data_IF_602658582933
#
_entry.id   IF_602658582933
#
_cell.length_a   1.000
_cell.length_b   1.000
_cell.length_c   1.000
_cell.angle_alpha   90.00
_cell.angle_beta   90.00
_cell.angle_gamma   90.00
#
_symmetry.space_group_name_H-M   'P 1'
#
loop_
_entity.id
_entity.type
_entity.pdbx_description
1 polymer ?
#
# COMPACT_ATOMS: atom_id res chain seq x y z
N UNK A 1 5.41 45.90 23.10
CA UNK A 1 5.55 44.66 22.10
C UNK A 1 5.49 43.23 22.62
N UNK A 2 4.43 43.13 23.76
CA UNK A 2 4.37 41.59 24.00
C UNK A 2 3.78 41.03 24.38
N UNK A 3 2.68 41.48 23.90
CA UNK A 3 1.26 40.71 24.61
C UNK A 3 0.49 40.21 23.21
N UNK A 4 0.82 40.62 22.00
CA UNK A 4 0.08 39.97 20.69
C UNK A 4 0.75 38.36 20.31
N UNK A 5 1.77 37.90 21.11
CA UNK A 5 2.40 36.34 20.50
C UNK A 5 1.60 35.44 21.84
N UNK A 6 1.07 35.93 22.73
CA UNK A 6 0.67 35.17 23.73
C UNK A 6 -0.79 35.01 23.26
N UNK A 7 -1.85 35.40 22.64
CA UNK A 7 -3.01 34.95 21.93
C UNK A 7 -2.73 34.58 20.83
N UNK A 8 -1.71 34.15 19.70
CA UNK A 8 -1.24 33.73 18.98
C UNK A 8 -0.98 31.73 19.19
N UNK A 9 -0.94 31.79 19.99
CA UNK A 9 -0.22 30.16 20.79
C UNK A 9 -1.70 29.75 21.38
N UNK A 10 -2.40 30.29 22.09
CA UNK A 10 -2.99 29.84 22.39
C UNK A 10 -4.92 29.55 21.24
N UNK A 11 -4.76 30.09 20.37
CA UNK A 11 -5.31 30.08 18.49
C UNK A 11 -4.86 28.72 18.59
N UNK A 12 -4.00 28.30 17.96
CA UNK A 12 -3.14 27.50 17.35
C UNK A 12 -3.43 26.25 17.98
N UNK A 13 -3.57 26.31 19.39
CA UNK A 13 -3.45 25.17 20.34
C UNK A 13 -4.67 24.40 19.87
N UNK A 14 -5.85 25.69 20.21
CA UNK A 14 -6.76 25.51 19.98
C UNK A 14 -7.73 25.00 18.50
N UNK A 15 -6.93 24.75 17.57
CA UNK A 15 -7.22 24.48 16.12
C UNK A 15 -6.32 23.08 15.88
N UNK A 16 -5.41 22.75 16.57
CA UNK A 16 -4.95 21.47 17.25
C UNK A 16 -5.58 20.20 17.40
N UNK A 17 -6.85 20.53 18.16
CA UNK A 17 -7.61 19.31 18.80
C UNK A 17 -8.55 18.95 18.21
N UNK A 18 -7.93 17.49 17.26
CA UNK A 18 -8.55 16.57 16.92
C UNK A 18 -9.84 16.83 16.60
N UNK A 19 -10.75 16.62 15.82
CA UNK A 19 -12.40 16.16 16.44
C UNK A 19 -12.64 15.00 16.96
N UNK A 20 -13.27 14.86 18.31
CA UNK A 20 -13.22 13.43 18.87
C UNK A 20 -13.48 12.62 17.73
N UNK A 21 -14.50 12.88 16.46
CA UNK A 21 -15.23 12.10 15.45
C UNK A 21 -15.46 12.59 14.13
N UNK A 22 -14.58 12.01 13.27
CA UNK A 22 -14.55 12.12 12.03
C UNK A 22 -16.01 11.96 11.30
N UNK A 23 -16.54 13.02 10.55
CA UNK A 23 -17.92 13.16 9.69
C UNK A 23 -17.76 12.00 8.67
N UNK A 24 -18.14 11.07 8.54
CA UNK A 24 -18.44 10.29 6.96
C UNK A 24 -19.74 10.68 6.12
N UNK A 25 -19.22 11.42 5.00
CA UNK A 25 -19.91 10.86 3.84
C UNK A 25 -20.00 10.22 3.16
N UNK A 26 -21.06 9.09 2.68
CA UNK A 26 -20.82 7.72 2.18
C UNK A 26 -21.80 8.35 0.99
N UNK A 27 -20.93 7.68 -0.54
CA UNK A 27 -21.10 7.55 -1.48
C UNK A 27 -23.31 7.16 -1.91
N UNK A 28 -23.88 7.57 -2.66
CA UNK A 28 -24.72 6.82 -2.95
C UNK A 28 -24.56 5.91 -3.76
N UNK A 29 -22.59 5.77 -4.73
CA UNK A 29 -22.47 4.37 -5.14
C UNK A 29 -22.98 3.35 -4.88
N UNK A 30 -23.48 2.27 -5.51
CA UNK A 30 -23.49 0.95 -5.14
C UNK A 30 -22.45 0.37 -5.55
N UNK A 31 -22.56 -0.43 -4.44
CA UNK A 31 -21.26 -1.96 -4.77
C UNK A 31 -19.77 -1.34 -4.33
N UNK A 32 -19.41 -0.29 -3.63
CA UNK A 32 -17.81 0.16 -3.68
C UNK A 32 -16.98 -1.13 -2.78
N UNK A 33 -16.19 -1.45 -3.42
CA UNK A 33 -15.37 -2.40 -2.30
C UNK A 33 -14.92 -1.27 -1.01
N UNK A 34 -14.99 -2.02 0.32
CA UNK A 34 -14.35 -1.46 1.46
C UNK A 34 -13.56 -1.77 2.09
N UNK A 35 -12.95 -1.24 2.41
CA UNK A 35 -11.81 -1.64 2.93
C UNK A 35 -12.19 -2.28 4.32
N UNK A 36 -11.72 -3.09 5.49
CA UNK A 36 -11.85 -3.19 6.36
C UNK A 36 -11.51 -2.20 7.39
N UNK A 37 -12.70 -1.73 8.41
CA UNK A 37 -12.43 -0.61 9.21
C UNK A 37 -11.38 -0.80 10.38
N UNK A 38 -10.84 -1.95 10.94
CA UNK A 38 -9.49 -2.12 11.30
C UNK A 38 -8.47 -1.21 10.88
N UNK A 39 -7.79 -1.57 9.26
CA UNK A 39 -7.21 -0.81 8.67
C UNK A 39 -6.86 0.36 9.33
N UNK A 40 -7.84 1.41 9.60
CA UNK A 40 -7.66 2.70 10.07
C UNK A 40 -7.10 2.70 11.28
N UNK A 41 -6.55 1.86 11.66
CA UNK A 41 -6.01 1.67 12.96
C UNK A 41 -4.59 1.46 13.43
N UNK A 42 -4.14 1.41 11.51
CA UNK A 42 -2.93 1.23 11.34
C UNK A 42 -2.17 3.01 11.62
N UNK A 43 -0.87 3.53 11.53
CA UNK A 43 -0.33 4.95 12.22
C UNK A 43 -0.29 5.36 10.59
N UNK A 44 -0.31 4.94 9.44
CA UNK A 44 -0.42 5.03 8.04
C UNK A 44 1.13 5.72 7.79
N UNK A 45 1.53 5.69 6.67
CA UNK A 45 3.02 6.37 5.94
C UNK A 45 2.71 7.52 5.24
N UNK A 46 3.11 8.77 5.18
CA UNK A 46 2.92 10.03 4.61
C UNK A 46 3.71 9.44 3.13
N UNK A 47 2.58 9.58 2.38
CA UNK A 47 3.64 9.47 0.54
C UNK A 47 2.90 10.67 -0.10
N UNK A 48 3.91 11.58 -0.41
CA UNK A 48 3.78 13.00 -1.03
C UNK A 48 2.63 13.45 -0.45
N UNK A 49 2.78 14.06 0.97
CA UNK A 49 2.02 14.82 1.65
C UNK A 49 0.34 14.13 2.07
N UNK A 50 0.25 12.97 1.48
CA UNK A 50 -0.76 11.90 1.56
C UNK A 50 -0.99 10.87 2.62
N UNK A 51 -1.35 10.23 3.79
CA UNK A 51 -1.18 9.50 4.72
C UNK A 51 -2.23 8.05 4.04
N UNK A 52 -1.15 7.31 3.66
CA UNK A 52 -1.56 5.69 3.56
C UNK A 52 -1.47 4.59 4.63
N UNK A 53 -2.79 3.96 4.70
CA UNK A 53 -3.07 3.01 5.58
C UNK A 53 -3.72 1.85 5.18
N UNK A 54 -4.30 2.11 3.98
CA UNK A 54 -4.89 0.79 3.31
C UNK A 54 -4.52 1.23 1.96
N UNK A 55 -3.50 -0.29 1.34
CA UNK A 55 -4.06 -0.08 -0.25
C UNK A 55 -4.39 -1.80 -0.65
N UNK A 56 -5.40 -1.37 -1.48
CA UNK A 56 -5.64 -2.64 -2.67
C UNK A 56 -4.97 -3.49 -3.08
N UNK A 57 -5.12 -4.42 -2.45
CA UNK A 57 -3.74 -5.13 -3.78
C UNK A 57 -4.85 -5.93 -5.36
N UNK A 58 -4.90 -5.04 -6.16
CA UNK A 58 -5.86 -5.63 -7.29
C UNK A 58 -4.83 -5.15 -8.70
N UNK A 59 -4.96 -5.76 -9.34
CA UNK A 59 -4.82 -5.11 -10.89
C UNK A 59 -6.24 -5.12 -11.66
N UNK A 60 -7.18 -5.32 -11.44
CA UNK A 60 -8.34 -5.38 -11.69
C UNK A 60 -9.28 -4.12 -11.55
N UNK A 61 -9.06 -3.35 -12.87
CA UNK A 61 -9.77 -2.34 -13.34
C UNK A 61 -10.76 -2.02 -12.73
N UNK A 62 -11.68 -2.87 -13.01
CA UNK A 62 -13.14 -2.68 -12.23
C UNK A 62 -13.09 -2.23 -10.31
N UNK A 63 -12.15 -3.09 -9.87
CA UNK A 63 -11.94 -3.34 -8.44
C UNK A 63 -11.36 -1.73 -8.20
N UNK A 64 -10.38 -1.43 -8.99
CA UNK A 64 -9.19 -0.47 -8.71
C UNK A 64 -10.36 1.13 -9.00
N UNK A 65 -11.19 1.26 -9.89
CA UNK A 65 -11.93 2.33 -10.20
C UNK A 65 -13.29 2.25 -8.74
N UNK A 66 -13.69 1.68 -8.01
CA UNK A 66 -14.42 1.22 -7.42
C UNK A 66 -13.84 0.89 -5.87
N UNK A 67 -13.21 1.64 -5.37
CA UNK A 67 -12.74 0.87 -3.89
C UNK A 67 -12.70 2.50 -3.09
N UNK A 68 -12.46 2.27 -1.73
CA UNK A 68 -12.37 3.41 -1.28
C UNK A 68 -10.81 3.16 0.16
N UNK A 69 -9.94 2.44 -0.48
CA UNK A 69 -8.73 2.32 0.27
C UNK A 69 -7.67 3.39 -0.87
N UNK A 70 -6.70 4.16 0.56
CA UNK A 70 -5.91 5.18 0.77
C UNK A 70 -4.87 4.93 -0.49
N UNK A 71 -4.61 3.77 -0.94
CA UNK A 71 -3.93 3.53 -2.40
C UNK A 71 -4.21 2.39 -2.69
N UNK A 72 -3.31 2.33 -3.94
CA UNK A 72 -3.36 1.17 -4.81
C UNK A 72 -1.98 0.30 -4.78
N UNK A 73 -1.71 -1.25 -4.41
CA UNK A 73 -0.92 -1.95 -4.58
C UNK A 73 -0.74 -3.02 -5.86
N UNK A 74 -0.40 -2.22 -7.11
CA UNK A 74 -0.89 -2.91 -8.41
C UNK A 74 0.75 -4.33 -8.67
N UNK A 75 0.56 -5.22 -8.01
CA UNK A 75 1.24 -6.24 -8.56
C UNK A 75 0.87 -7.10 -9.02
N UNK A 76 1.38 -8.71 -10.08
CA UNK A 76 0.74 -9.69 -10.68
C UNK A 76 2.12 -10.07 -10.64
N UNK A 77 1.77 -11.97 -11.19
CA UNK A 77 2.96 -12.41 -11.32
C UNK A 77 3.90 -13.16 -12.66
N UNK A 78 3.14 -12.10 -13.91
CA UNK A 78 3.65 -11.39 -14.70
C UNK A 78 4.68 -11.31 -14.96
N UNK A 79 5.84 -10.65 -16.38
CA UNK A 79 6.60 -9.76 -16.78
C UNK A 79 5.63 -8.26 -16.81
N UNK A 80 6.09 -7.93 -15.77
CA UNK A 80 5.22 -6.09 -15.70
C UNK A 80 5.52 -5.58 -17.77
N UNK A 81 4.22 -4.76 -17.94
CA UNK A 81 4.30 -4.03 -19.38
C UNK A 81 3.85 -2.71 -19.39
N UNK A 82 3.97 -1.86 -19.57
CA UNK A 82 3.94 -0.55 -19.99
C UNK A 82 2.51 -0.17 -20.25
N UNK A 83 1.77 -0.89 -21.05
CA UNK A 83 0.30 -1.10 -21.39
C UNK A 83 -0.85 -1.37 -19.83
N UNK A 84 -0.33 -2.44 -18.99
CA UNK A 84 -1.10 -2.76 -17.84
C UNK A 84 -0.91 -1.85 -17.03
N UNK A 85 0.38 -1.30 -16.79
CA UNK A 85 0.81 0.04 -15.52
C UNK A 85 -0.59 1.10 -15.69
N UNK A 86 0.28 1.49 -17.61
CA UNK A 86 -0.37 2.48 -17.61
C UNK A 86 -2.11 2.89 -17.93
N UNK A 87 -2.82 1.76 -17.54
CA UNK A 87 -3.70 0.91 -17.79
C UNK A 87 -4.45 1.46 -16.09
N UNK A 88 -3.65 0.60 -15.37
CA UNK A 88 -3.58 0.92 -14.21
C UNK A 88 -4.30 2.35 -13.49
N UNK A 89 -2.87 2.56 -13.79
CA UNK A 89 -2.83 4.45 -13.48
C UNK A 89 -3.69 5.33 -13.54
N UNK A 90 -4.04 5.05 -15.07
CA UNK A 90 -5.21 5.67 -16.09
C UNK A 90 -6.67 5.60 -15.08
N UNK A 91 -6.65 4.50 -14.79
CA UNK A 91 -8.25 4.04 -13.91
C UNK A 91 -8.21 4.50 -12.33
N UNK A 92 -7.03 4.38 -11.34
CA UNK A 92 -7.05 4.36 -10.18
C UNK A 92 -7.26 6.04 -9.90
N UNK A 93 -8.20 6.23 -8.80
CA UNK A 93 -8.37 8.05 -7.84
C UNK A 93 -7.13 8.25 -6.98
N UNK A 94 -7.04 6.72 -6.53
CA UNK A 94 -5.68 6.87 -5.31
C UNK A 94 -4.09 6.88 -6.07
N UNK A 95 -3.05 7.05 -5.38
CA UNK A 95 -1.94 6.67 -5.65
C UNK A 95 -1.52 5.15 -6.03
N UNK A 96 -1.04 5.47 -6.78
CA UNK A 96 -0.39 3.48 -7.49
C UNK A 96 0.92 3.16 -7.06
N UNK A 97 0.81 2.24 -6.42
CA UNK A 97 2.28 1.78 -6.05
C UNK A 97 2.62 0.05 -7.31
N UNK A 98 3.40 0.53 -8.00
CA UNK A 98 3.60 -0.40 -9.25
C UNK A 98 4.90 -1.45 -9.49
N UNK A 99 4.26 -2.63 -9.55
CA UNK A 99 5.08 -3.74 -9.42
C UNK A 99 6.19 -3.23 -10.60
N UNK A 100 7.42 -3.79 -10.79
CA UNK A 100 8.32 -3.27 -11.86
C UNK A 100 9.33 -4.35 -12.23
N UNK A 101 9.52 -5.26 -11.26
CA UNK A 101 10.39 -6.80 -11.10
C UNK A 101 10.72 -6.54 -9.93
N UNK A 102 12.13 -8.07 -9.76
CA UNK A 102 11.84 -8.58 -8.66
C UNK A 102 11.54 -10.23 -9.47
N UNK A 103 11.59 -10.89 -8.74
CA UNK A 103 11.21 -12.77 -8.58
C UNK A 103 11.76 -12.78 -9.94
N UNK A 104 11.33 -13.35 -11.10
CA UNK A 104 11.18 -13.54 -12.60
C UNK A 104 11.67 -12.59 -13.20
N UNK A 105 12.05 -11.24 -13.52
CA UNK A 105 11.96 -9.90 -13.77
C UNK A 105 13.11 -9.14 -13.46
N UNK A 106 14.22 -9.21 -14.27
CA UNK A 106 15.08 -8.56 -13.83
C UNK A 106 16.22 -7.92 -14.82
N UNK A 107 17.56 -7.28 -14.60
CA UNK A 107 17.87 -6.40 -15.28
C UNK A 107 17.89 -5.24 -15.98
N UNK A 108 17.77 -4.78 -16.83
CA UNK A 108 17.05 -3.57 -17.64
C UNK A 108 16.26 -3.41 -17.91
N UNK A 109 15.23 -4.56 -17.81
CA UNK A 109 13.85 -4.12 -18.13
C UNK A 109 13.69 -3.72 -17.09
N UNK A 110 13.49 -3.89 -15.74
CA UNK A 110 12.92 -3.29 -14.22
C UNK A 110 13.24 -1.88 -14.13
N UNK A 111 14.90 -1.23 -14.80
CA UNK A 111 15.01 0.04 -14.71
C UNK A 111 13.88 0.87 -15.84
N UNK A 112 13.94 0.28 -17.28
CA UNK A 112 12.88 0.89 -18.39
C UNK A 112 11.20 0.70 -17.79
N UNK A 113 10.88 -0.33 -16.72
CA UNK A 113 9.24 -0.30 -16.41
C UNK A 113 9.57 0.85 -15.51
N UNK A 114 10.44 0.75 -14.68
CA UNK A 114 10.12 1.88 -13.14
C UNK A 114 10.69 3.54 -13.75
N UNK A 115 11.21 3.73 -14.37
CA UNK A 115 11.44 4.93 -15.29
C UNK A 115 9.84 5.48 -15.91
N UNK A 116 9.46 4.69 -16.79
CA UNK A 116 8.55 4.63 -17.29
C UNK A 116 7.57 4.39 -16.28
N UNK A 117 6.70 3.87 -15.18
CA UNK A 117 5.83 4.00 -13.93
C UNK A 117 5.80 5.43 -13.82
N UNK A 118 7.13 5.94 -13.01
CA UNK A 118 7.31 7.06 -12.11
C UNK A 118 6.61 8.40 -13.31
N UNK A 119 7.17 8.16 -14.70
CA UNK A 119 6.95 9.50 -15.83
C UNK A 119 5.33 9.54 -15.81
N UNK A 120 4.74 8.30 -15.95
CA UNK A 120 2.93 8.35 -16.09
C UNK A 120 2.88 8.58 -14.49
N UNK A 121 3.15 8.82 -13.75
CA UNK A 121 2.26 9.27 -12.37
C UNK A 121 2.24 7.93 -11.19
N UNK A 122 2.72 7.00 -11.27
CA UNK A 122 2.88 5.87 -10.27
C UNK A 122 3.32 6.80 -8.59
N UNK A 123 2.68 6.35 -7.42
CA UNK A 123 3.23 6.96 -6.32
C UNK A 123 4.65 6.31 -6.06
N UNK A 124 4.85 4.91 -5.79
CA UNK A 124 5.97 4.28 -5.69
C UNK A 124 6.21 3.02 -6.73
N UNK A 125 7.18 2.98 -6.76
CA UNK A 125 7.61 1.48 -7.33
C UNK A 125 8.16 -0.06 -6.20
N UNK A 126 7.66 -1.00 -7.33
CA UNK A 126 7.97 -2.16 -6.03
C UNK A 126 8.19 -3.45 -6.85
N UNK A 127 9.57 -3.33 -5.99
CA UNK A 127 10.16 -4.82 -6.33
C UNK A 127 10.01 -6.15 -5.45
N UNK A 128 9.69 -7.15 -6.26
CA UNK A 128 9.47 -8.68 -5.56
C UNK A 128 10.36 -9.17 -5.39
N UNK A 129 10.52 -10.13 -4.30
CA UNK A 129 11.56 -10.98 -3.75
C UNK A 129 11.76 -12.31 -4.91
N UNK A 130 12.82 -12.84 -5.28
CA UNK A 130 14.03 -12.58 -4.54
C UNK A 130 14.39 -11.26 -5.81
N UNK A 131 15.48 -10.47 -5.45
CA UNK A 131 15.89 -9.39 -5.87
C UNK A 131 17.34 -9.08 -5.34
N UNK A 132 18.55 -8.54 -5.92
CA UNK A 132 20.10 -8.18 -5.81
C UNK A 132 19.60 -6.80 -5.06
N UNK A 133 20.32 -7.11 -3.66
CA UNK A 133 20.76 -5.31 -3.37
C UNK A 133 21.33 -4.65 -4.22
N UNK A 134 22.03 -4.94 -4.96
CA UNK A 134 22.96 -3.49 -5.90
C UNK A 134 21.81 -3.74 -6.93
N UNK A 135 20.54 -4.36 -6.99
CA UNK A 135 19.91 -3.87 -8.12
C UNK A 135 18.91 -2.36 -7.72
N UNK A 136 18.86 -2.60 -6.12
CA UNK A 136 18.12 -1.50 -5.75
C UNK A 136 18.80 -0.31 -5.59
N UNK A 137 20.17 -0.42 -5.04
CA UNK A 137 20.82 0.55 -4.96
C UNK A 137 20.88 1.52 -6.62
N UNK A 138 20.84 1.03 -7.91
CA UNK A 138 21.15 1.25 -9.07
C UNK A 138 19.91 1.58 -9.34
N UNK A 139 18.57 1.18 -9.00
CA UNK A 139 17.33 1.53 -9.19
C UNK A 139 16.93 3.00 -8.66
N UNK A 140 17.54 2.98 -7.60
CA UNK A 140 17.26 4.17 -6.00
C UNK A 140 18.08 5.72 -7.01
N UNK A 141 18.69 5.29 -7.70
CA UNK A 141 19.61 6.38 -8.42
C UNK A 141 18.90 7.08 -10.19
N UNK A 142 18.34 6.35 -9.89
CA UNK A 142 16.81 6.09 -11.18
C UNK A 142 15.98 6.86 -11.23
N UNK A 143 15.46 6.54 -10.38
CA UNK A 143 13.96 7.06 -9.88
C UNK A 143 13.73 8.07 -8.84
N UNK A 144 13.05 8.94 -8.70
CA UNK A 144 12.92 9.45 -7.56
C UNK A 144 11.64 9.47 -6.56
N UNK A 145 10.91 8.58 -6.95
CA UNK A 145 9.41 7.91 -6.84
C UNK A 145 10.40 7.10 -5.70
N UNK A 146 9.63 6.87 -4.32
CA UNK A 146 9.89 5.75 -3.41
C UNK A 146 10.09 4.33 -4.30
N UNK A 147 11.18 3.23 -3.53
CA UNK A 147 10.95 2.10 -4.03
C UNK A 147 10.58 1.19 -2.38
N UNK A 148 9.53 0.29 -3.25
CA UNK A 148 9.14 -0.48 -1.74
C UNK A 148 9.73 -2.18 -2.62
N UNK A 149 10.50 -2.45 -1.01
CA UNK A 149 11.05 -3.67 -1.40
C UNK A 149 9.97 -4.53 -0.65
N UNK A 150 9.72 -5.57 -1.13
CA UNK A 150 9.13 -6.67 -1.04
C UNK A 150 9.97 -7.95 0.12
N UNK A 151 9.22 -8.24 1.15
CA UNK A 151 10.12 -9.35 1.69
C UNK A 151 9.33 -10.21 2.66
N UNK A 152 9.83 -11.66 2.12
CA UNK A 152 9.11 -12.70 2.20
C UNK A 152 9.03 -13.98 3.46
N UNK A 153 10.31 -13.71 3.56
CA UNK A 153 11.44 -14.53 4.70
C UNK A 153 12.70 -13.50 5.92
N UNK A 154 12.93 -14.13 6.64
CA UNK A 154 13.66 -13.59 7.37
C UNK A 154 15.11 -14.17 6.59
N UNK A 155 15.90 -12.98 6.34
CA UNK A 155 17.34 -13.57 5.55
C UNK A 155 18.58 -12.18 6.51
N UNK A 156 19.86 -12.91 6.39
CA UNK A 156 20.79 -12.94 7.13
C UNK A 156 21.21 -10.81 6.59
N UNK A 157 20.73 -10.66 5.19
CA UNK A 157 21.02 -9.29 4.41
C UNK A 157 19.90 -8.64 4.78
N UNK A 158 19.06 -8.43 5.71
CA UNK A 158 17.54 -8.14 6.00
C UNK A 158 17.85 -6.25 6.46
N UNK A 159 19.17 -6.14 7.03
CA UNK A 159 19.48 -5.18 7.54
C UNK A 159 20.23 -4.40 6.47
N UNK A 160 20.86 -4.92 6.19
CA UNK A 160 21.60 -4.00 5.02
C UNK A 160 20.77 -3.64 3.69
N UNK A 161 19.81 -4.55 3.45
CA UNK A 161 18.76 -4.33 2.51
C UNK A 161 18.36 -3.19 2.53
N UNK A 162 17.37 -3.17 3.86
CA UNK A 162 16.33 -2.10 4.45
C UNK A 162 17.01 -0.85 4.76
N UNK A 163 18.45 -0.67 5.39
CA UNK A 163 18.91 0.49 5.72
C UNK A 163 19.68 1.30 4.47
N UNK A 164 20.51 0.66 3.79
CA UNK A 164 21.53 0.70 2.83
C UNK A 164 21.38 0.46 1.07
N UNK A 165 20.36 -0.30 0.93
CA UNK A 165 20.04 -0.45 -0.67
C UNK A 165 19.34 0.38 -1.43
N UNK A 166 19.14 1.49 -0.49
CA UNK A 166 18.25 2.58 -0.95
C UNK A 166 16.84 2.25 -0.97
N UNK A 167 15.99 0.88 -0.78
CA UNK A 167 14.71 1.21 -0.68
C UNK A 167 14.00 2.10 0.73
N UNK A 168 12.98 2.37 0.18
CA UNK A 168 12.35 3.61 1.74
C UNK A 168 11.01 3.09 2.46
N UNK A 169 10.42 1.76 1.80
CA UNK A 169 9.11 1.23 2.37
C UNK A 169 10.04 -0.23 1.94
N UNK A 170 9.34 -0.82 3.36
CA UNK A 170 9.51 -2.25 3.02
C UNK A 170 7.62 -2.70 2.97
N UNK A 171 7.26 -3.97 2.14
CA UNK A 171 6.29 -4.83 1.76
C UNK A 171 6.38 -5.64 2.88
N UNK A 172 5.78 -6.39 3.75
CA UNK A 172 5.70 -7.92 4.31
C UNK A 172 4.90 -8.63 3.80
N UNK A 173 5.14 -9.55 2.94
CA UNK A 173 3.95 -11.00 2.33
C UNK A 173 4.56 -12.28 2.87
N UNK A 174 4.67 -12.63 3.94
CA UNK A 174 5.43 -13.76 4.62
C UNK A 174 4.21 -14.82 4.81
N UNK A 175 3.22 -14.64 4.64
CA UNK A 175 2.39 -15.36 4.43
C UNK A 175 1.27 -15.72 5.97
N UNK A 176 2.09 -16.56 6.90
CA UNK A 176 1.76 -16.93 8.16
C UNK A 176 2.84 -16.16 9.40
N UNK A 177 3.76 -16.03 8.73
CA UNK A 177 5.34 -15.65 9.13
C UNK A 177 5.16 -13.85 8.82
N UNK A 178 4.29 -13.24 8.58
CA UNK A 178 3.75 -11.80 8.72
C UNK A 178 4.28 -10.81 9.86
N UNK A 179 3.54 -11.31 10.81
CA UNK A 179 3.71 -10.63 12.18
C UNK A 179 5.20 -11.04 12.93
N UNK A 180 5.79 -12.11 12.64
CA UNK A 180 7.05 -12.20 13.10
C UNK A 180 8.10 -11.75 12.38
N UNK A 181 8.06 -11.50 11.22
CA UNK A 181 8.97 -10.62 10.20
C UNK A 181 8.63 -9.31 10.36
N UNK A 182 7.58 -8.61 10.62
CA UNK A 182 7.31 -7.62 10.80
C UNK A 182 7.84 -6.95 12.49
N UNK A 183 7.84 -7.67 13.31
CA UNK A 183 8.64 -7.49 14.39
C UNK A 183 10.14 -7.59 14.37
N UNK A 184 10.69 -8.66 13.90
CA UNK A 184 11.94 -8.69 13.66
C UNK A 184 12.54 -7.06 12.88
N UNK A 185 11.75 -6.44 11.78
CA UNK A 185 12.11 -5.48 11.36
C UNK A 185 12.06 -4.27 12.23
N UNK A 186 11.08 -4.38 13.19
CA UNK A 186 11.19 -3.26 13.84
C UNK A 186 12.12 -3.42 15.28
N UNK A 187 12.55 -4.13 15.49
CA UNK A 187 14.10 -4.37 15.95
C UNK A 187 15.41 -3.70 15.10
N UNK A 188 15.52 -3.73 14.18
CA UNK A 188 16.36 -3.09 13.35
C UNK A 188 16.07 -1.83 13.13
N UNK A 189 14.78 -1.07 12.63
CA UNK A 189 14.68 0.25 12.93
C UNK A 189 12.86 0.42 12.96
N UNK A 190 12.78 1.29 14.41
CA UNK A 190 11.79 1.35 14.77
C UNK A 190 10.61 2.39 13.73
N UNK A 191 11.61 3.45 13.56
CA UNK A 191 10.76 4.45 12.56
C UNK A 191 10.18 3.70 11.29
N UNK A 192 11.23 3.07 10.58
CA UNK A 192 11.09 2.59 8.76
C UNK A 192 9.64 2.30 8.48
N UNK A 193 9.14 2.90 7.17
CA UNK A 193 7.95 2.91 6.66
C UNK A 193 7.69 1.28 6.29
N UNK A 194 6.84 0.52 6.96
CA UNK A 194 6.37 -1.00 6.80
C UNK A 194 4.95 -1.42 6.33
N UNK A 195 4.61 -1.65 5.09
CA UNK A 195 3.58 -2.57 4.59
C UNK A 195 3.92 -3.57 4.73
N UNK A 196 2.26 -4.24 5.51
CA UNK A 196 2.25 -5.88 5.82
C UNK A 196 0.79 -6.81 4.95
N UNK A 197 1.51 -7.72 4.43
CA UNK A 197 0.00 -8.74 3.76
C UNK A 197 -1.45 -8.56 5.66
N UNK A 198 -2.19 -8.32 5.82
CA UNK A 198 -3.13 -8.42 6.62
C UNK A 198 -3.63 -9.58 6.63
N UNK A 199 -3.75 -10.77 5.67
CA UNK A 199 -4.88 -11.92 6.11
C UNK A 199 -6.28 -11.73 5.47
N UNK A 200 -6.35 -12.65 5.87
CA UNK A 200 -8.12 -12.71 4.98
C UNK A 200 -8.98 -11.96 6.38
N UNK A 201 -8.70 -12.07 7.61
CA UNK A 201 -9.72 -11.72 8.81
C UNK A 201 -9.63 -10.34 9.08
N UNK A 202 -10.01 -9.62 10.42
CA UNK A 202 -9.94 -8.34 10.75
C UNK A 202 -8.93 -9.19 12.09
N UNK A 203 -9.12 -10.31 12.48
CA UNK A 203 -8.07 -10.42 13.56
C UNK A 203 -6.54 -10.48 13.42
N UNK A 204 -5.93 -10.89 11.69
CA UNK A 204 -5.03 -11.12 10.68
C UNK A 204 -4.80 -9.75 10.48
N UNK A 205 -5.44 -9.05 9.98
CA UNK A 205 -5.34 -7.19 10.07
C UNK A 205 -4.52 -6.58 11.14
N UNK A 206 -5.47 -7.04 12.44
CA UNK A 206 -5.00 -5.98 13.63
C UNK A 206 -3.64 -7.16 14.06
N UNK A 207 -3.02 -8.12 13.84
CA UNK A 207 -1.85 -8.39 14.55
C UNK A 207 -0.83 -8.18 13.64
N UNK A 208 -1.23 -7.76 12.17
CA UNK A 208 0.12 -7.36 11.80
C UNK A 208 0.31 -5.37 11.89
N UNK A 209 -1.10 -5.16 12.69
CA UNK A 209 -0.71 -3.45 12.92
C UNK A 209 -0.41 -3.05 13.92
N UNK A 210 -0.59 -4.53 15.22
CA UNK A 210 0.08 -3.75 16.73
C UNK A 210 1.46 -4.86 16.59
N UNK A 211 1.95 -5.61 15.51
CA UNK A 211 3.22 -5.84 15.50
C UNK A 211 4.11 -4.62 15.08
N UNK A 212 3.40 -3.29 14.54
CA UNK A 212 3.85 -2.62 13.86
C UNK A 212 3.86 -1.84 12.75
N UNK A 213 2.82 -2.25 11.91
CA UNK A 213 3.27 -1.76 10.45
C UNK A 213 2.31 -1.07 9.92
N UNK A 214 2.54 -0.18 9.48
CA UNK A 214 2.29 1.54 9.51
C UNK A 214 0.98 1.33 8.30
N UNK A 215 1.09 0.83 7.60
CA UNK A 215 0.23 0.05 6.57
C UNK A 215 -0.20 -1.65 6.15
N UNK A 216 -1.19 -1.44 5.47
CA UNK A 216 -1.64 -2.91 5.51
C UNK A 216 -2.68 -3.16 4.15
N UNK A 217 -2.20 -4.33 3.29
CA UNK A 217 -2.70 -4.51 1.99
C UNK A 217 -4.18 -4.91 2.51
N UNK A 218 -5.02 -5.25 1.24
CA UNK A 218 -6.51 -5.55 1.71
C UNK A 218 -6.14 -6.64 -0.24
N UNK A 219 -6.77 -7.87 0.01
CA UNK A 219 -7.48 -8.40 -1.37
C UNK A 219 -8.32 -8.39 -1.36
N UNK A 220 -9.10 -7.86 -2.18
CA UNK A 220 -11.03 -7.87 -1.90
C UNK A 220 -11.17 -9.35 -2.98
N UNK A 221 -12.43 -10.10 -3.18
CA UNK A 221 -12.48 -10.81 -3.84
C UNK A 221 -12.85 -9.99 -5.25
N UNK A 222 -12.66 -11.01 -6.28
CA UNK A 222 -12.60 -10.54 -7.68
C UNK A 222 -14.02 -10.57 -8.25
N UNK A 223 -14.23 -9.71 -8.84
CA UNK A 223 -14.57 -9.21 -9.62
C UNK A 223 -16.03 -10.02 -10.72
N UNK A 224 -15.13 -11.38 -10.16
CA UNK A 224 -16.17 -12.66 -10.94
C UNK A 224 -16.86 -13.10 -9.79
N UNK A 225 -16.46 -12.61 -8.23
CA UNK A 225 -16.93 -13.29 -7.30
C UNK A 225 -18.39 -12.79 -7.07
N UNK A 226 -17.93 -11.16 -6.72
CA UNK A 226 -18.80 -10.33 -6.54
C UNK A 226 -19.73 -10.37 -7.77
N UNK A 227 -19.63 -10.38 -8.74
CA UNK A 227 -20.92 -10.75 -9.92
C UNK A 227 -21.52 -11.83 -9.55
N UNK A 228 -21.10 -13.15 -8.83
CA UNK A 228 -21.36 -14.34 -8.93
C UNK A 228 -22.60 -14.20 -7.60
N UNK A 229 -21.91 -13.68 -6.64
CA UNK A 229 -23.02 -13.54 -5.76
C UNK A 229 -23.94 -12.52 -5.81
N UNK A 230 -23.85 -11.43 -6.46
CA UNK A 230 -24.99 -10.50 -6.67
C UNK A 230 -26.28 -11.28 -7.85
N UNK A 231 -25.57 -12.05 -8.67
CA UNK A 231 -26.86 -13.10 -9.41
C UNK A 231 -27.64 -14.01 -8.71
N UNK A 232 -26.81 -14.73 -7.49
CA UNK A 232 -27.19 -15.31 -6.40
C UNK A 232 -28.76 -14.80 -5.95
N UNK A 233 -28.01 -13.73 -5.47
CA UNK A 233 -29.45 -12.84 -4.77
C UNK A 233 -30.55 -11.84 -5.56
N UNK A 234 -29.90 -11.74 -6.76
CA UNK A 234 -31.39 -11.74 -7.71
C UNK A 234 -32.24 -12.96 -7.79
N UNK A 235 -31.45 -14.32 -7.90
CA UNK A 235 -32.18 -15.77 -8.54
C UNK A 235 -33.17 -15.84 -7.19
N UNK A 236 -32.79 -15.59 -6.31
CA UNK A 236 -33.23 -15.15 -4.72
C UNK A 236 -34.74 -14.44 -4.65
N UNK A 237 -34.46 -13.66 -5.04
CA UNK A 237 -35.28 -12.42 -5.12
C UNK A 237 -36.59 -12.64 -6.08
N UNK A 238 -36.21 -13.35 -7.36
CA UNK A 238 -37.24 -13.95 -8.32
C UNK A 238 -38.23 -15.01 -8.05
N UNK A 239 -37.84 -15.62 -6.64
CA UNK A 239 -38.06 -16.71 -6.20
C UNK A 239 -39.46 -16.71 -5.56
N UNK A 240 -39.23 -15.44 -4.78
CA UNK A 240 -40.30 -14.62 -4.07
C UNK A 240 -41.69 -14.07 -4.92
#
# INVERSE_FOLDING_TARGET
MCIIVLKGVRYMNDLMKTPKMTPRIQSTLKHTVEVPEVMYKASGINVNGRRIKSLLFSTDVALIANNNADAILSVYPFTPTIQITNAIIGVARQPVFVGVGGGTTNGARVFKIALDAELHGAAAVVLNAPVHTEMIRELSRLVDIPIVLTVVSLDEDLEERMLHSGAKIINVSGGKNTVEIVKALRTIDKDFPIIATGGPTEETIKEVIEAGANAVTFTPPTSAEIFKGMMENYREQMKK
#
